data_IF_234806857909
#
_entry.id   IF_234806857909
#
_cell.length_a   1.000
_cell.length_b   1.000
_cell.length_c   1.000
_cell.angle_alpha   90.00
_cell.angle_beta   90.00
_cell.angle_gamma   90.00
#
_symmetry.space_group_name_H-M   'P 1'
#
loop_
_entity.id
_entity.type
_entity.pdbx_description
1 polymer ?
#
# COMPACT_ATOMS: atom_id res chain seq x y z
N UNK A 1 29.60 -8.96 -43.70
CA UNK A 1 28.96 -10.47 -44.35
C UNK A 1 29.16 -10.32 -45.75
N UNK A 2 28.63 -8.95 -46.28
CA UNK A 2 28.44 -9.32 -48.21
C UNK A 2 29.73 -8.57 -48.59
N UNK A 3 30.49 -7.82 -48.57
CA UNK A 3 31.89 -7.32 -48.16
C UNK A 3 33.19 -8.61 -47.93
N UNK A 4 32.56 -9.94 -47.59
CA UNK A 4 33.66 -11.42 -47.02
C UNK A 4 33.17 -12.05 -47.90
N UNK A 5 31.90 -12.43 -49.13
CA UNK A 5 31.25 -13.84 -49.81
C UNK A 5 30.80 -14.44 -48.97
N UNK A 6 30.81 -14.30 -47.89
CA UNK A 6 30.09 -15.01 -46.77
C UNK A 6 28.60 -14.82 -46.68
N UNK A 7 27.73 -16.10 -47.28
CA UNK A 7 26.31 -16.04 -47.82
C UNK A 7 25.42 -16.37 -46.17
N UNK A 8 24.85 -15.56 -45.64
CA UNK A 8 24.16 -15.66 -44.38
C UNK A 8 23.34 -16.58 -44.46
N UNK A 9 22.97 -17.46 -43.65
CA UNK A 9 22.39 -18.64 -43.10
C UNK A 9 21.36 -18.40 -42.49
N UNK A 10 20.25 -19.01 -42.38
CA UNK A 10 19.06 -18.49 -41.26
C UNK A 10 19.88 -18.76 -39.55
N UNK A 11 20.90 -19.68 -39.31
CA UNK A 11 21.55 -20.02 -38.35
C UNK A 11 22.57 -19.04 -38.01
N UNK A 12 23.55 -18.43 -39.08
CA UNK A 12 23.68 -16.88 -38.93
C UNK A 12 23.24 -15.92 -38.67
N UNK A 13 22.19 -15.51 -39.08
CA UNK A 13 20.98 -14.57 -38.28
C UNK A 13 20.65 -14.63 -36.57
N UNK A 14 20.06 -15.79 -36.60
CA UNK A 14 19.58 -16.29 -35.49
C UNK A 14 21.39 -15.98 -34.23
N UNK A 15 22.00 -16.19 -35.00
CA UNK A 15 23.19 -16.40 -33.93
C UNK A 15 23.87 -14.99 -33.39
N UNK A 16 23.81 -14.19 -34.20
CA UNK A 16 24.14 -12.74 -34.58
C UNK A 16 23.11 -11.99 -33.78
N UNK A 17 21.80 -12.18 -33.83
CA UNK A 17 21.04 -11.94 -33.03
C UNK A 17 20.69 -11.90 -31.84
N UNK A 18 20.89 -13.47 -30.88
CA UNK A 18 21.17 -13.96 -29.72
C UNK A 18 22.26 -12.93 -29.08
N UNK A 19 23.57 -12.84 -29.86
CA UNK A 19 24.60 -12.42 -29.26
C UNK A 19 24.76 -11.13 -29.12
N UNK A 20 23.52 -10.04 -30.08
CA UNK A 20 23.62 -8.71 -29.85
C UNK A 20 22.41 -8.64 -28.73
N UNK A 21 21.11 -9.63 -28.61
CA UNK A 21 20.31 -9.49 -27.33
C UNK A 21 20.70 -10.03 -26.06
N UNK A 22 22.00 -10.91 -26.15
CA UNK A 22 22.22 -11.33 -25.01
C UNK A 22 23.45 -9.98 -24.79
N UNK A 23 23.87 -9.20 -25.14
CA UNK A 23 24.86 -7.79 -24.82
C UNK A 23 24.35 -6.56 -24.77
N UNK A 24 22.63 -6.66 -24.62
CA UNK A 24 22.12 -5.80 -24.62
C UNK A 24 22.14 -4.20 -26.10
N UNK A 25 22.17 -4.64 -27.19
CA UNK A 25 22.09 -4.21 -28.09
C UNK A 25 21.23 -4.24 -29.41
N UNK A 26 19.80 -3.77 -28.65
CA UNK A 26 18.58 -4.04 -28.92
C UNK A 26 18.39 -3.32 -30.54
N UNK A 27 19.10 -1.75 -30.59
CA UNK A 27 18.53 -1.36 -31.92
C UNK A 27 19.56 -1.95 -32.77
N UNK A 28 20.59 -2.43 -32.58
CA UNK A 28 21.48 -3.42 -33.59
C UNK A 28 20.47 -4.77 -34.06
N UNK A 29 19.86 -5.30 -32.72
CA UNK A 29 19.55 -6.28 -33.70
C UNK A 29 18.34 -5.82 -34.31
N UNK A 30 17.52 -4.87 -33.99
CA UNK A 30 16.25 -4.42 -34.76
C UNK A 30 17.13 -4.53 -35.79
N UNK A 31 18.26 -3.54 -36.31
CA UNK A 31 18.64 -3.59 -37.70
C UNK A 31 18.47 -4.78 -38.78
N UNK A 32 19.39 -5.37 -37.91
CA UNK A 32 19.62 -7.21 -38.41
C UNK A 32 18.43 -7.59 -38.68
N UNK A 33 17.29 -7.84 -38.05
CA UNK A 33 15.30 -8.17 -38.30
C UNK A 33 15.48 -7.64 -39.34
N UNK A 34 15.43 -5.65 -39.37
CA UNK A 34 14.98 -5.33 -40.80
C UNK A 34 15.61 -6.01 -42.28
N UNK A 35 17.20 -5.80 -42.14
CA UNK A 35 17.71 -6.60 -42.71
C UNK A 35 17.15 -8.00 -43.11
N UNK A 36 17.05 -8.91 -42.18
CA UNK A 36 16.73 -10.18 -42.90
C UNK A 36 15.24 -10.24 -43.18
N UNK A 37 14.54 -9.52 -42.84
CA UNK A 37 13.14 -9.61 -43.60
C UNK A 37 12.79 -8.90 -45.17
N UNK A 38 13.75 -8.05 -44.97
CA UNK A 38 14.01 -6.92 -46.64
C UNK A 38 15.01 -8.64 -47.59
N UNK A 39 15.76 -9.27 -47.38
CA UNK A 39 16.53 -10.28 -47.84
C UNK A 39 15.58 -11.57 -48.02
N UNK A 40 16.76 -12.33 -48.69
CA UNK A 40 15.93 -13.97 -49.02
C UNK A 40 15.57 -14.93 -47.96
N UNK A 41 15.95 -14.54 -47.15
CA UNK A 41 16.11 -15.09 -45.68
C UNK A 41 15.14 -14.73 -44.95
N UNK A 42 13.93 -15.48 -44.92
CA UNK A 42 12.61 -15.20 -43.68
C UNK A 42 13.26 -15.36 -42.63
N UNK A 43 12.54 -14.54 -41.38
CA UNK A 43 12.91 -15.19 -39.87
C UNK A 43 11.93 -16.05 -39.76
N UNK A 44 12.25 -16.88 -38.72
CA UNK A 44 11.72 -18.34 -37.99
C UNK A 44 10.97 -17.35 -36.67
N UNK A 45 10.41 -18.57 -36.12
CA UNK A 45 9.96 -18.65 -34.52
C UNK A 45 11.52 -18.25 -33.73
N UNK A 46 12.41 -18.65 -33.92
CA UNK A 46 13.71 -18.77 -33.13
C UNK A 46 14.46 -17.26 -33.25
N UNK A 47 14.10 -16.57 -34.60
CA UNK A 47 14.85 -15.03 -34.64
C UNK A 47 13.67 -14.37 -34.28
N UNK A 48 11.87 -14.40 -34.00
CA UNK A 48 11.53 -13.81 -33.11
C UNK A 48 11.25 -14.35 -31.82
N UNK A 49 11.37 -15.52 -31.49
CA UNK A 49 11.33 -15.40 -29.78
C UNK A 49 12.75 -14.52 -29.19
N UNK A 50 13.83 -14.86 -29.81
CA UNK A 50 15.66 -13.85 -29.84
C UNK A 50 15.03 -12.51 -29.72
N UNK A 51 14.40 -11.71 -30.23
CA UNK A 51 13.79 -10.32 -30.27
C UNK A 51 13.25 -10.03 -29.27
N UNK A 52 11.54 -10.69 -28.87
CA UNK A 52 10.48 -10.87 -27.91
C UNK A 52 11.41 -10.73 -26.54
N UNK A 53 12.55 -11.69 -26.41
CA UNK A 53 13.26 -11.64 -24.73
C UNK A 53 14.01 -10.91 -25.21
N UNK A 54 14.99 -10.09 -26.55
CA UNK A 54 15.40 -9.09 -26.10
C UNK A 54 14.70 -7.68 -25.58
N UNK A 55 13.66 -7.03 -26.53
CA UNK A 55 12.53 -6.68 -25.86
C UNK A 55 11.98 -6.72 -24.28
N UNK A 56 11.66 -7.79 -24.26
CA UNK A 56 11.45 -8.30 -22.49
C UNK A 56 12.27 -7.40 -21.94
N UNK A 57 13.85 -7.93 -21.70
CA UNK A 57 15.24 -7.67 -21.27
C UNK A 57 15.43 -5.76 -20.87
N UNK A 58 14.85 -5.35 -21.66
CA UNK A 58 14.66 -3.51 -21.73
C UNK A 58 13.53 -3.06 -20.99
N UNK A 59 12.29 -3.94 -21.01
CA UNK A 59 11.39 -3.26 -20.26
C UNK A 59 10.00 -2.78 -21.30
N UNK A 60 10.63 -2.85 -22.71
CA UNK A 60 9.63 -2.79 -23.82
C UNK A 60 8.86 -4.03 -24.24
N UNK A 61 8.40 -4.40 -23.38
CA UNK A 61 6.96 -5.39 -23.13
C UNK A 61 6.01 -5.11 -24.37
N UNK A 62 5.23 -3.92 -24.47
CA UNK A 62 4.67 -3.56 -25.67
C UNK A 62 5.27 -3.81 -27.24
N UNK A 63 6.29 -3.97 -27.14
CA UNK A 63 6.80 -3.93 -28.20
C UNK A 63 7.31 -5.76 -28.76
N UNK A 64 6.96 -6.14 -27.40
CA UNK A 64 7.69 -7.29 -27.33
C UNK A 64 6.15 -7.99 -27.68
N UNK A 65 5.05 -7.85 -27.25
CA UNK A 65 3.57 -8.41 -27.87
C UNK A 65 3.03 -7.77 -29.08
N UNK A 66 3.92 -6.79 -29.71
CA UNK A 66 3.34 -6.11 -30.99
C UNK A 66 4.38 -7.57 -31.76
N UNK A 67 5.32 -7.80 -31.84
CA UNK A 67 5.73 -8.49 -32.66
C UNK A 67 5.11 -10.29 -32.77
N UNK A 68 4.99 -10.53 -31.17
CA UNK A 68 3.70 -11.94 -31.61
C UNK A 68 2.90 -11.87 -32.51
N UNK A 69 2.18 -10.44 -32.23
CA UNK A 69 0.78 -10.19 -33.43
C UNK A 69 1.50 -10.11 -34.93
N UNK A 70 3.22 -9.75 -34.92
CA UNK A 70 3.19 -9.95 -36.48
C UNK A 70 3.56 -11.01 -36.72
N UNK A 71 4.14 -11.93 -35.74
CA UNK A 71 4.28 -13.36 -36.02
C UNK A 71 3.06 -13.94 -37.20
N UNK A 72 1.65 -13.83 -36.33
CA UNK A 72 0.65 -14.40 -36.56
C UNK A 72 -0.58 -13.86 -38.01
N UNK A 73 0.48 -12.63 -38.24
CA UNK A 73 0.19 -11.79 -39.32
C UNK A 73 0.76 -12.31 -40.48
N UNK A 74 2.45 -12.61 -40.28
CA UNK A 74 2.63 -14.04 -41.32
C UNK A 74 2.81 -15.21 -41.26
N UNK A 75 1.30 -15.95 -41.01
CA UNK A 75 1.07 -17.46 -40.26
C UNK A 75 2.77 -18.08 -39.50
N UNK A 76 3.23 -16.94 -38.72
CA UNK A 76 4.50 -18.14 -38.39
C UNK A 76 3.49 -18.46 -36.65
N UNK A 77 3.06 -19.35 -36.36
CA UNK A 77 2.26 -19.89 -35.16
C UNK A 77 3.51 -19.73 -34.08
N UNK A 78 3.26 -18.86 -32.98
CA UNK A 78 3.93 -18.32 -31.48
C UNK A 78 3.68 -20.17 -30.92
N UNK A 79 4.88 -20.01 -30.21
CA UNK A 79 4.90 -21.17 -29.14
C UNK A 79 4.77 -20.84 -27.90
N UNK A 80 4.82 -22.06 -27.18
CA UNK A 80 4.32 -21.92 -25.67
C UNK A 80 6.09 -21.11 -24.73
N UNK A 81 7.07 -21.09 -25.37
CA UNK A 81 7.95 -20.50 -25.00
C UNK A 81 8.09 -18.96 -25.28
N UNK A 82 7.46 -18.61 -26.69
CA UNK A 82 6.79 -17.05 -27.16
C UNK A 82 5.79 -16.35 -25.56
N UNK A 83 5.15 -17.02 -25.63
CA UNK A 83 4.12 -16.29 -24.29
C UNK A 83 4.66 -16.75 -22.94
N UNK A 84 5.32 -17.57 -22.76
CA UNK A 84 5.93 -17.79 -21.28
C UNK A 84 7.27 -16.67 -21.09
N UNK A 85 7.55 -16.10 -22.43
CA UNK A 85 8.68 -15.01 -22.21
C UNK A 85 8.18 -13.71 -21.86
N UNK A 86 7.37 -13.50 -22.67
CA UNK A 86 6.32 -12.01 -22.37
C UNK A 86 5.48 -12.01 -21.00
N UNK A 87 5.31 -13.25 -20.56
CA UNK A 87 4.41 -13.37 -19.16
C UNK A 87 5.07 -13.37 -18.30
N UNK A 88 6.61 -13.68 -18.09
CA UNK A 88 7.42 -13.66 -17.44
C UNK A 88 8.06 -12.27 -16.97
N UNK A 89 7.86 -11.43 -18.47
CA UNK A 89 8.34 -9.87 -18.38
C UNK A 89 6.82 -8.72 -17.83
N UNK A 90 5.91 -9.58 -18.57
CA UNK A 90 4.86 -8.76 -17.60
C UNK A 90 4.47 -8.59 -16.18
N UNK A 91 5.20 -10.23 -15.35
CA UNK A 91 4.95 -9.93 -14.03
C UNK A 91 5.86 -9.37 -13.62
N UNK A 92 7.25 -9.55 -14.11
CA UNK A 92 8.45 -8.23 -13.82
C UNK A 92 8.27 -6.51 -13.69
N UNK A 93 7.58 -6.56 -14.54
CA UNK A 93 6.81 -5.24 -14.69
C UNK A 93 5.34 -4.87 -13.87
N UNK A 94 4.97 -5.41 -12.98
CA UNK A 94 4.06 -5.74 -12.47
C UNK A 94 2.59 -5.94 -13.00
N UNK A 95 2.89 -5.91 -14.25
CA UNK A 95 1.41 -6.15 -15.14
C UNK A 95 0.37 -7.59 -15.30
N UNK A 96 -0.37 -7.31 -14.52
CA UNK A 96 -0.71 -8.61 -14.08
C UNK A 96 -1.86 -9.37 -15.04
N UNK A 97 -2.37 -7.80 -15.66
CA UNK A 97 -3.77 -8.12 -16.97
C UNK A 97 -2.97 -8.10 -17.78
N UNK A 98 -1.77 -8.08 -18.60
CA UNK A 98 -1.41 -8.61 -19.31
C UNK A 98 -1.08 -10.17 -19.36
N UNK A 99 -0.14 -10.16 -18.52
CA UNK A 99 -0.31 -12.06 -17.82
C UNK A 99 -1.62 -12.47 -17.83
N UNK A 100 -2.66 -12.25 -17.25
CA UNK A 100 -3.86 -12.78 -17.73
C UNK A 100 -4.88 -13.04 -19.00
N UNK A 101 -4.29 -11.75 -19.88
CA UNK A 101 -4.66 -12.02 -21.27
C UNK A 101 -3.71 -12.96 -22.17
N UNK A 102 -2.65 -12.89 -22.20
CA UNK A 102 -1.85 -14.14 -22.43
C UNK A 102 -2.14 -15.49 -22.14
N UNK A 103 -2.77 -15.69 -20.63
CA UNK A 103 -3.35 -17.39 -20.13
C UNK A 103 -4.42 -17.69 -20.75
N UNK A 104 -5.25 -16.58 -20.99
CA UNK A 104 -6.62 -16.99 -21.82
C UNK A 104 -6.43 -17.52 -23.15
N UNK A 105 -5.67 -16.35 -24.06
CA UNK A 105 -5.30 -16.46 -25.50
C UNK A 105 -4.57 -18.11 -25.32
N UNK A 106 -3.70 -18.47 -24.84
CA UNK A 106 -3.00 -19.68 -24.77
C UNK A 106 -4.07 -21.04 -24.56
N UNK A 107 -5.24 -20.83 -23.35
CA UNK A 107 -6.04 -21.73 -23.38
C UNK A 107 -6.84 -21.80 -24.41
N UNK A 108 -7.06 -20.77 -25.22
CA UNK A 108 -8.11 -20.70 -26.81
C UNK A 108 -7.65 -21.32 -27.22
N UNK A 109 -6.17 -21.35 -27.85
CA UNK A 109 -5.29 -21.99 -29.01
C UNK A 109 -4.92 -23.16 -28.56
N UNK A 110 -5.62 -24.02 -27.34
CA UNK A 110 -5.77 -25.10 -26.86
C UNK A 110 -4.18 -25.94 -26.31
N UNK A 111 -3.24 -24.44 -26.24
CA UNK A 111 -1.95 -25.17 -25.60
C UNK A 111 -1.82 -25.48 -24.32
N UNK A 112 -1.17 -27.05 -23.68
CA UNK A 112 -0.71 -27.20 -22.45
C UNK A 112 -0.29 -26.25 -21.21
N UNK A 113 -0.02 -25.67 -20.88
CA UNK A 113 -0.02 -24.63 -19.76
C UNK A 113 0.28 -25.20 -18.81
N UNK A 114 1.74 -24.54 -19.14
CA UNK A 114 2.85 -24.90 -18.35
C UNK A 114 2.71 -24.70 -16.33
N UNK A 115 2.79 -25.30 -15.41
CA UNK A 115 3.22 -25.24 -14.51
C UNK A 115 3.31 -23.79 -13.53
N UNK A 116 4.94 -22.93 -14.59
CA UNK A 116 5.45 -22.18 -13.89
C UNK A 116 4.55 -21.00 -14.31
N UNK A 117 3.80 -20.92 -15.76
CA UNK A 117 2.68 -19.89 -15.63
C UNK A 117 1.75 -19.74 -14.90
N UNK A 118 0.99 -20.78 -14.32
CA UNK A 118 0.04 -20.64 -12.77
C UNK A 118 0.39 -19.98 -11.85
N UNK A 119 1.88 -20.28 -11.67
CA UNK A 119 3.04 -19.97 -10.54
C UNK A 119 3.48 -18.31 -10.80
N UNK A 120 3.32 -17.88 -11.92
CA UNK A 120 3.48 -16.04 -12.09
C UNK A 120 2.19 -15.75 -11.93
N UNK A 121 1.09 -15.66 -12.67
CA UNK A 121 -0.35 -15.49 -12.56
C UNK A 121 -0.60 -15.58 -11.42
N UNK A 122 -0.80 -16.77 -10.38
CA UNK A 122 -1.09 -16.78 -8.70
C UNK A 122 -0.06 -15.64 -8.07
N UNK A 123 1.23 -15.53 -8.28
CA UNK A 123 1.41 -15.05 -7.46
C UNK A 123 1.65 -13.07 -7.85
N UNK A 124 1.09 -13.36 -8.98
CA UNK A 124 0.93 -11.70 -9.70
C UNK A 124 -0.55 -11.17 -8.89
N UNK A 125 -1.75 -12.38 -9.20
CA UNK A 125 -2.90 -11.73 -8.30
C UNK A 125 -2.77 -11.69 -7.10
N UNK A 126 -1.84 -12.93 -6.13
CA UNK A 126 -1.63 -12.44 -4.93
C UNK A 126 -0.86 -11.17 -4.17
N UNK A 127 -0.17 -10.59 -5.12
CA UNK A 127 0.60 -9.19 -5.10
C UNK A 127 -0.71 -8.25 -5.13
N UNK A 128 -1.93 -8.36 -6.39
CA UNK A 128 -2.48 -7.05 -6.17
C UNK A 128 -3.76 -7.47 -5.02
N UNK A 129 -3.79 -8.37 -4.35
CA UNK A 129 -4.69 -8.95 -3.53
C UNK A 129 -6.73 -9.23 -3.92
N UNK A 130 -6.16 -9.83 -5.00
CA UNK A 130 -7.22 -10.57 -6.09
C UNK A 130 -7.53 -12.41 -5.15
N UNK A 131 -7.26 -12.51 -4.41
CA UNK A 131 -7.34 -13.46 -3.36
C UNK A 131 -8.31 -14.61 -4.25
N UNK A 132 -9.30 -14.43 -4.20
CA UNK A 132 -10.52 -15.35 -4.90
C UNK A 132 -10.24 -15.98 -6.49
N UNK A 133 -9.94 -14.87 -7.10
CA UNK A 133 -9.31 -15.23 -8.35
C UNK A 133 -8.08 -15.96 -8.35
N UNK A 134 -6.92 -15.71 -7.66
CA UNK A 134 -5.84 -16.49 -7.26
C UNK A 134 -5.87 -17.69 -6.93
N UNK A 135 -6.94 -18.29 -6.37
CA UNK A 135 -7.59 -19.42 -5.90
C UNK A 135 -8.29 -20.39 -6.76
N UNK A 136 -8.96 -19.27 -7.48
CA UNK A 136 -9.45 -20.37 -8.49
C UNK A 136 -8.46 -20.92 -9.87
N UNK A 137 -7.07 -19.75 -10.07
CA UNK A 137 -6.37 -20.32 -10.96
C UNK A 137 -5.53 -21.62 -10.50
N UNK A 138 -5.55 -21.62 -8.81
CA UNK A 138 -4.38 -22.60 -7.82
C UNK A 138 -5.72 -24.11 -8.26
N UNK A 139 -6.48 -24.28 -8.04
CA UNK A 139 -7.81 -24.96 -8.52
C UNK A 139 -7.65 -25.57 -10.08
N UNK A 140 -7.80 -24.21 -10.79
CA UNK A 140 -7.48 -24.83 -12.38
C UNK A 140 -6.51 -25.59 -12.78
N UNK A 141 -5.64 -25.22 -11.81
CA UNK A 141 -4.27 -25.71 -11.86
C UNK A 141 -4.04 -27.02 -11.60
N UNK A 142 -4.28 -27.30 -10.23
CA UNK A 142 -5.03 -28.93 -9.75
C UNK A 142 -5.44 -30.02 -11.06
N UNK A 143 -6.91 -29.31 -11.44
CA UNK A 143 -7.73 -30.15 -12.46
C UNK A 143 -6.67 -30.45 -13.32
N UNK A 144 -6.54 -29.66 -13.66
CA UNK A 144 -5.17 -29.40 -15.15
C UNK A 144 -3.64 -30.50 -14.75
N UNK A 145 -3.82 -31.25 -13.70
CA UNK A 145 -2.82 -32.53 -13.29
C UNK A 145 -1.49 -31.65 -12.99
N UNK A 146 -1.39 -30.39 -12.89
CA UNK A 146 -0.19 -29.56 -12.21
C UNK A 146 -0.20 -29.32 -10.92
N UNK A 147 1.03 -29.88 -10.32
CA UNK A 147 1.17 -29.80 -8.56
C UNK A 147 1.37 -28.47 -8.30
N UNK A 148 0.95 -28.03 -6.99
CA UNK A 148 1.21 -26.71 -6.19
C UNK A 148 2.65 -26.93 -5.95
N UNK A 149 3.25 -25.99 -5.97
CA UNK A 149 4.66 -25.89 -5.45
C UNK A 149 4.58 -24.72 -4.29
N UNK A 150 6.02 -24.47 -3.66
CA UNK A 150 6.00 -24.27 -2.48
C UNK A 150 5.40 -22.67 -2.68
N UNK A 151 6.34 -22.12 -3.37
CA UNK A 151 5.63 -20.40 -4.10
C UNK A 151 4.64 -20.28 -4.11
N UNK A 152 3.63 -21.27 -4.62
CA UNK A 152 2.28 -20.99 -4.67
C UNK A 152 1.60 -21.03 -3.44
N UNK A 153 2.08 -22.44 -2.83
CA UNK A 153 1.14 -22.34 -1.21
C UNK A 153 1.53 -20.68 -0.71
N UNK A 154 2.77 -20.62 -0.18
CA UNK A 154 3.39 -19.55 0.16
C UNK A 154 2.54 -18.34 0.10
N UNK A 155 2.61 -18.11 -1.30
CA UNK A 155 1.61 -16.51 -2.01
C UNK A 155 0.42 -16.97 -1.57
N UNK A 156 -0.16 -18.15 -1.51
CA UNK A 156 -2.02 -18.02 -1.35
C UNK A 156 -1.93 -18.07 0.25
N UNK A 157 -1.51 -18.61 0.75
CA UNK A 157 -0.76 -18.15 1.99
C UNK A 157 -1.15 -16.63 2.40
N UNK A 158 0.13 -16.41 2.46
CA UNK A 158 0.20 -14.79 2.21
C UNK A 158 -0.67 -13.76 2.34
N UNK A 159 -1.54 -13.89 1.19
CA UNK A 159 -2.44 -13.71 0.41
C UNK A 159 -4.21 -13.05 1.10
N UNK A 160 -4.28 -14.72 1.86
CA UNK A 160 -5.55 -14.77 2.71
C UNK A 160 -5.14 -13.87 4.19
N UNK A 161 -4.16 -14.20 4.49
CA UNK A 161 -3.44 -13.51 5.74
C UNK A 161 -3.70 -12.37 5.72
N UNK A 162 -3.60 -11.91 4.66
CA UNK A 162 -3.35 -9.84 4.48
C UNK A 162 -4.68 -9.98 3.92
N UNK A 163 -5.60 -10.43 3.80
CA UNK A 163 -7.08 -10.24 3.63
C UNK A 163 -7.70 -10.06 4.92
N UNK A 164 -6.92 -11.10 5.98
CA UNK A 164 -7.75 -10.64 7.04
C UNK A 164 -8.74 -12.07 7.05
N UNK A 165 -8.84 -13.50 6.31
CA UNK A 165 -9.05 -14.40 6.18
C UNK A 165 -8.13 -15.33 6.97
N UNK A 166 -7.82 -15.12 8.35
CA UNK A 166 -6.92 -16.55 8.60
C UNK A 166 -7.47 -18.21 8.69
N UNK A 167 -8.35 -18.26 8.70
CA UNK A 167 -9.00 -19.60 8.38
C UNK A 167 -8.39 -20.51 6.74
N UNK A 168 -8.93 -19.16 6.16
CA UNK A 168 -8.37 -19.69 4.26
C UNK A 168 -6.98 -19.95 4.34
N UNK A 169 -5.93 -19.56 5.14
CA UNK A 169 -4.78 -19.19 5.38
C UNK A 169 -4.25 -20.79 6.11
N UNK A 170 -4.78 -21.39 6.92
CA UNK A 170 -4.55 -22.13 7.78
C UNK A 170 -5.19 -23.38 6.97
N UNK A 171 -6.31 -23.46 6.48
CA UNK A 171 -6.73 -24.19 5.29
C UNK A 171 -6.32 -24.92 4.15
N UNK A 172 -5.03 -23.87 3.93
CA UNK A 172 -4.20 -23.69 2.67
C UNK A 172 -2.57 -24.81 3.09
N UNK A 173 -2.67 -24.15 4.29
CA UNK A 173 -1.11 -24.52 5.24
C UNK A 173 -1.37 -25.98 5.76
N UNK A 174 -2.58 -26.10 6.36
CA UNK A 174 -2.76 -28.22 6.41
C UNK A 174 -2.58 -28.47 5.08
N UNK A 175 -3.75 -28.00 3.83
CA UNK A 175 -3.34 -28.49 2.24
C UNK A 175 -1.62 -28.89 1.82
N UNK A 176 -1.11 -27.71 2.16
CA UNK A 176 0.32 -27.65 2.17
C UNK A 176 1.06 -28.87 2.44
N UNK A 177 0.77 -29.38 3.86
CA UNK A 177 1.70 -30.38 4.62
C UNK A 177 0.53 -31.47 3.93
N UNK A 178 -0.32 -31.90 3.71
CA UNK A 178 -0.97 -33.15 3.07
C UNK A 178 -0.59 -33.52 1.51
N UNK A 179 0.01 -32.20 1.04
CA UNK A 179 0.53 -32.86 -0.21
C UNK A 179 1.87 -32.72 -0.42
N UNK A 180 2.60 -32.86 0.75
CA UNK A 180 3.66 -33.08 0.92
C UNK A 180 4.60 -31.85 1.30
N UNK A 181 4.36 -31.45 1.06
CA UNK A 181 5.71 -29.77 0.80
C UNK A 181 5.59 -29.21 2.24
N UNK A 182 6.77 -29.19 2.68
CA UNK A 182 7.11 -29.15 3.83
C UNK A 182 7.34 -27.29 4.12
N UNK A 183 6.93 -26.71 4.92
CA UNK A 183 6.48 -25.54 5.21
C UNK A 183 7.74 -24.61 5.42
N UNK A 184 8.42 -23.53 4.61
CA UNK A 184 9.71 -22.99 5.32
C UNK A 184 9.26 -21.87 6.20
N UNK A 185 10.32 -21.18 6.62
CA UNK A 185 10.56 -19.54 7.24
C UNK A 185 9.71 -18.63 6.65
N UNK A 186 9.17 -18.44 5.38
CA UNK A 186 8.28 -17.67 4.94
C UNK A 186 7.11 -17.80 5.09
N UNK A 187 6.89 -18.84 4.72
CA UNK A 187 5.24 -19.84 4.73
C UNK A 187 4.87 -19.91 6.77
N UNK A 188 5.40 -19.85 7.38
CA UNK A 188 5.39 -19.45 9.06
C UNK A 188 5.66 -17.95 9.09
N UNK A 189 6.04 -17.31 8.61
CA UNK A 189 5.57 -15.82 8.68
C UNK A 189 4.41 -15.17 8.30
N UNK A 190 4.20 -15.97 7.09
CA UNK A 190 2.66 -15.85 6.60
C UNK A 190 1.63 -16.06 7.32
N UNK A 191 1.70 -17.23 8.54
CA UNK A 191 0.69 -17.24 9.11
C UNK A 191 0.81 -16.47 10.31
N UNK A 192 1.85 -16.59 11.08
CA UNK A 192 1.88 -15.38 11.90
C UNK A 192 1.30 -14.38 11.88
N UNK A 193 1.60 -13.38 10.66
CA UNK A 193 1.44 -12.64 10.24
C UNK A 193 -0.33 -12.28 10.10
N UNK A 194 -1.00 -13.25 9.55
CA UNK A 194 -2.21 -13.41 9.16
C UNK A 194 -2.97 -13.61 10.28
N UNK A 195 -2.73 -14.34 11.62
CA UNK A 195 -2.97 -14.92 12.45
C UNK A 195 -2.62 -13.26 13.31
N UNK A 196 -1.74 -12.80 13.88
CA UNK A 196 -1.79 -11.36 14.38
C UNK A 196 -2.97 -10.54 13.67
N UNK A 197 -3.05 -10.62 12.17
CA UNK A 197 -3.73 -9.65 12.16
C UNK A 197 -5.46 -9.59 12.19
N UNK A 198 -5.83 -11.19 12.19
CA UNK A 198 -7.00 -11.65 12.91
C UNK A 198 -7.56 -11.44 13.94
N UNK A 199 -6.21 -11.05 14.78
CA UNK A 199 -6.46 -10.56 16.41
C UNK A 199 -6.04 -12.29 16.79
N UNK A 200 -5.47 -13.16 16.40
CA UNK A 200 -5.65 -14.60 17.13
C UNK A 200 -4.19 -14.79 17.13
N UNK A 201 -4.03 -14.09 18.17
CA UNK A 201 -2.32 -13.78 18.64
C UNK A 201 -2.23 -15.35 19.79
N UNK A 202 -3.15 -15.83 20.75
CA UNK A 202 -1.99 -17.24 20.99
C UNK A 202 -1.53 -17.92 20.14
N UNK A 203 -2.85 -18.19 18.63
CA UNK A 203 -2.31 -19.49 17.59
C UNK A 203 -0.99 -18.65 17.33
N UNK A 204 -0.26 -17.55 17.26
CA UNK A 204 0.69 -16.97 16.43
C UNK A 204 1.91 -17.52 17.33
N UNK A 205 1.16 -17.16 18.63
CA UNK A 205 2.44 -17.52 19.87
C UNK A 205 2.80 -19.10 20.17
N UNK A 206 1.44 -19.90 19.39
CA UNK A 206 1.88 -20.78 19.51
C UNK A 206 2.62 -21.71 18.36
N UNK A 207 2.40 -21.03 16.77
CA UNK A 207 3.70 -21.37 15.91
C UNK A 207 4.78 -20.43 15.81
N UNK A 208 5.05 -19.86 16.81
CA UNK A 208 6.58 -19.05 17.22
C UNK A 208 7.31 -19.69 17.99
N UNK A 209 6.68 -20.41 19.04
CA UNK A 209 6.88 -21.43 20.15
C UNK A 209 7.77 -22.74 19.31
N UNK A 210 6.71 -23.29 18.36
CA UNK A 210 7.28 -24.36 17.34
C UNK A 210 8.69 -23.93 16.64
N UNK A 211 8.86 -22.82 15.88
CA UNK A 211 9.28 -22.48 15.53
C UNK A 211 10.65 -22.58 15.80
N UNK A 212 11.09 -22.17 16.91
CA UNK A 212 11.86 -21.40 18.15
C UNK A 212 12.08 -23.34 18.38
N UNK A 213 11.49 -23.92 18.98
CA UNK A 213 11.78 -25.16 19.32
C UNK A 213 12.37 -26.36 18.10
N UNK A 214 11.78 -25.92 17.21
CA UNK A 214 12.18 -26.79 15.77
C UNK A 214 13.07 -26.36 15.07
N UNK A 215 14.30 -25.34 15.69
CA UNK A 215 15.23 -24.47 14.91
C UNK A 215 15.00 -24.30 13.71
N UNK A 216 13.77 -23.38 13.26
CA UNK A 216 13.40 -22.80 12.42
C UNK A 216 13.61 -21.40 12.26
N UNK A 217 14.46 -21.44 11.28
CA UNK A 217 14.79 -19.14 11.32
C UNK A 217 13.83 -18.77 11.34
N UNK A 218 13.87 -18.27 12.40
CA UNK A 218 12.56 -17.34 12.86
C UNK A 218 13.09 -15.12 11.97
N UNK A 219 12.60 -14.79 11.38
CA UNK A 219 13.18 -13.60 10.62
C UNK A 219 12.46 -12.46 11.60
N UNK A 220 12.93 -10.89 10.96
CA UNK A 220 12.48 -9.86 11.13
C UNK A 220 10.91 -9.42 10.75
N UNK A 221 10.60 -10.15 10.05
CA UNK A 221 8.99 -10.03 9.77
C UNK A 221 7.93 -10.79 11.14
N UNK A 222 8.80 -11.90 11.44
CA UNK A 222 8.06 -12.60 12.24
C UNK A 222 7.44 -11.81 13.21
N UNK A 223 8.81 -11.57 13.79
CA UNK A 223 8.86 -10.92 15.51
C UNK A 223 8.05 -9.66 15.36
N UNK A 224 8.33 -8.49 13.84
CA UNK A 224 7.21 -7.28 13.74
C UNK A 224 5.96 -7.86 13.68
N UNK A 225 5.98 -8.87 13.28
CA UNK A 225 4.06 -9.36 12.99
C UNK A 225 3.46 -9.84 14.63
N UNK A 226 4.33 -9.99 15.36
CA UNK A 226 4.21 -10.88 16.66
C UNK A 226 3.78 -9.05 17.85
N UNK A 227 4.95 -8.45 17.40
CA UNK A 227 4.81 -6.81 18.45
C UNK A 227 4.27 -6.55 17.44
N UNK A 228 3.58 -6.64 16.50
CA UNK A 228 1.83 -5.43 16.13
C UNK A 228 0.85 -6.40 16.96
N UNK A 229 0.85 -7.40 16.32
CA UNK A 229 -0.74 -8.31 16.82
C UNK A 229 -0.48 -8.25 18.73
N UNK A 230 0.59 -8.38 19.52
CA UNK A 230 0.63 -8.50 21.14
C UNK A 230 0.25 -7.28 21.37
N UNK A 231 0.66 -5.65 20.51
CA UNK A 231 0.61 -4.11 20.82
C UNK A 231 -1.34 -4.03 20.92
N UNK A 232 -2.04 -4.75 19.72
CA UNK A 232 -2.68 -4.53 19.44
C UNK A 232 -4.07 -4.97 20.10
N UNK A 233 -3.59 -6.47 20.66
CA UNK A 233 -4.31 -7.24 22.25
C UNK A 233 -4.09 -6.20 22.93
N UNK A 234 -3.10 -5.26 23.26
CA UNK A 234 -3.27 -4.51 24.70
C UNK A 234 -2.04 -5.39 25.35
N UNK A 235 -1.41 -6.62 24.91
CA UNK A 235 -0.57 -7.34 25.53
C UNK A 235 0.96 -6.79 25.60
N UNK A 236 1.23 -5.09 25.90
CA UNK A 236 2.31 -3.99 25.50
C UNK A 236 3.75 -5.41 26.19
N UNK A 237 3.08 -5.76 27.40
CA UNK A 237 4.58 -6.52 28.01
C UNK A 237 5.05 -7.64 27.74
N UNK A 238 4.32 -8.25 27.00
CA UNK A 238 4.56 -9.57 26.05
C UNK A 238 5.27 -8.83 24.93
N UNK A 239 4.95 -8.22 24.00
CA UNK A 239 5.35 -7.60 23.06
C UNK A 239 7.28 -7.14 23.71
N UNK A 240 6.91 -5.91 24.50
CA UNK A 240 8.25 -5.77 24.58
C UNK A 240 9.24 -6.83 24.91
N UNK A 241 8.81 -8.07 25.72
CA UNK A 241 9.68 -9.10 25.52
C UNK A 241 10.19 -9.63 24.37
N UNK A 242 9.16 -9.82 23.07
CA UNK A 242 9.74 -10.49 22.06
C UNK A 242 10.29 -9.46 21.22
N UNK A 243 10.04 -8.31 21.53
CA UNK A 243 11.14 -7.16 20.94
C UNK A 243 12.74 -7.49 21.18
N UNK A 244 12.76 -7.73 22.52
CA UNK A 244 14.02 -7.71 23.25
C UNK A 244 14.54 -8.95 22.99
N UNK A 245 13.87 -10.22 22.83
CA UNK A 245 14.55 -11.05 22.26
C UNK A 245 14.82 -11.22 20.83
N UNK A 246 14.14 -10.10 20.02
CA UNK A 246 14.51 -10.29 18.65
C UNK A 246 15.89 -9.39 18.45
N UNK A 247 16.43 -8.62 19.17
CA UNK A 247 17.77 -8.33 19.27
C UNK A 247 18.59 -9.18 19.84
N UNK A 248 18.62 -10.01 21.21
CA UNK A 248 19.24 -11.17 21.51
C UNK A 248 19.36 -12.17 20.81
N UNK A 249 18.46 -12.23 19.65
CA UNK A 249 19.05 -13.28 18.37
C UNK A 249 19.60 -12.50 16.95
N UNK A 250 20.11 -11.01 17.60
CA UNK A 250 20.61 -10.56 16.30
C UNK A 250 19.85 -9.97 15.32
N UNK A 251 18.44 -10.13 15.25
CA UNK A 251 18.04 -9.91 14.39
C UNK A 251 17.54 -7.95 14.86
N UNK A 252 18.08 -7.18 14.30
CA UNK A 252 17.80 -5.78 14.55
C UNK A 252 16.56 -5.39 14.23
N UNK A 253 15.88 -4.52 15.14
CA UNK A 253 14.34 -4.04 14.97
C UNK A 253 14.68 -2.74 14.07
N UNK A 254 13.67 -2.86 13.41
CA UNK A 254 13.87 -1.97 12.18
C UNK A 254 12.92 -0.52 13.00
N UNK A 255 12.28 0.15 12.11
CA UNK A 255 11.56 1.28 12.36
C UNK A 255 9.88 0.69 12.50
N UNK A 256 10.04 -0.40 11.53
CA UNK A 256 8.18 -1.16 11.82
C UNK A 256 8.36 -1.33 13.38
N UNK A 257 9.13 -2.21 13.65
CA UNK A 257 9.11 -3.00 14.95
C UNK A 257 8.79 -1.51 16.19
N UNK A 258 10.09 -0.64 16.16
CA UNK A 258 9.53 0.40 17.18
C UNK A 258 8.35 1.03 17.01
N UNK A 259 7.85 1.33 15.66
CA UNK A 259 6.73 2.21 15.56
C UNK A 259 4.92 0.80 15.99
N UNK A 260 5.44 0.09 15.72
CA UNK A 260 4.39 -1.26 16.72
C UNK A 260 4.39 -1.32 17.89
N UNK A 261 5.13 -1.32 18.69
CA UNK A 261 5.78 -0.87 20.02
C UNK A 261 4.96 0.28 20.88
N UNK A 262 5.24 1.45 20.43
CA UNK A 262 4.96 3.02 20.64
C UNK A 262 3.90 2.91 20.44
N UNK A 263 3.17 2.76 18.97
CA UNK A 263 1.68 2.02 19.13
C UNK A 263 1.07 1.51 19.97
N UNK A 264 1.53 0.22 20.19
CA UNK A 264 0.85 -0.48 21.64
C UNK A 264 1.12 -0.14 23.13
N UNK A 265 1.72 0.60 23.69
CA UNK A 265 2.23 1.25 24.30
C UNK A 265 1.59 2.05 25.01
N UNK A 266 1.12 3.26 23.58
CA UNK A 266 0.53 4.19 23.58
C UNK A 266 -0.94 4.34 24.05
N UNK A 267 -1.69 3.21 23.30
CA UNK A 267 -2.71 2.43 23.26
C UNK A 267 -3.18 1.82 24.89
N UNK A 268 -2.45 1.63 25.37
CA UNK A 268 -2.10 1.07 27.25
C UNK A 268 -2.61 1.63 27.96
N UNK A 269 -2.06 3.28 27.35
CA UNK A 269 -1.40 4.66 28.24
C UNK A 269 -0.30 4.43 28.54
N UNK A 270 0.88 3.62 28.46
CA UNK A 270 2.31 3.86 29.03
C UNK A 270 2.60 4.80 28.16
N UNK A 271 2.72 6.07 28.08
CA UNK A 271 3.23 7.13 27.22
C UNK A 271 4.69 7.51 27.38
N UNK A 272 4.92 7.51 28.64
CA UNK A 272 6.26 7.39 29.06
C UNK A 272 7.64 6.55 28.85
N UNK A 273 6.97 5.58 28.94
CA UNK A 273 7.83 4.31 28.29
C UNK A 273 7.76 4.56 26.93
N UNK A 274 6.71 5.20 25.78
CA UNK A 274 7.01 4.84 24.54
C UNK A 274 7.54 6.26 24.22
N UNK A 275 8.02 7.28 25.10
CA UNK A 275 8.58 8.37 24.79
C UNK A 275 10.08 7.70 24.66
N UNK A 276 10.28 7.33 26.27
CA UNK A 276 11.94 6.26 26.55
C UNK A 276 12.36 5.71 24.62
N UNK A 277 11.07 4.78 24.18
CA UNK A 277 11.65 3.98 23.28
C UNK A 277 12.06 4.70 22.04
N UNK A 278 11.05 5.90 21.27
CA UNK A 278 11.12 6.91 20.27
C UNK A 278 12.83 7.45 20.94
N UNK A 279 13.42 7.76 22.12
CA UNK A 279 14.53 8.09 22.28
C UNK A 279 15.30 6.71 21.86
N UNK A 280 15.51 5.90 22.38
CA UNK A 280 15.86 4.84 22.02
C UNK A 280 16.62 4.34 20.95
N UNK A 281 15.02 4.35 20.00
CA UNK A 281 15.28 4.60 18.40
C UNK A 281 16.62 5.19 17.64
N UNK A 282 16.35 6.32 18.35
CA UNK A 282 17.70 7.18 17.43
C UNK A 282 18.77 6.42 18.18
N UNK A 283 19.65 6.92 19.58
CA UNK A 283 20.40 5.39 19.91
C UNK A 283 20.91 4.24 19.03
N UNK A 284 20.21 3.81 18.52
CA UNK A 284 19.98 2.18 18.32
C UNK A 284 20.34 2.35 16.48
N UNK A 285 20.34 3.74 15.64
CA UNK A 285 20.41 4.14 14.64
C UNK A 285 19.83 3.89 13.70
N UNK A 286 18.29 3.65 13.92
CA UNK A 286 16.91 3.65 13.88
C UNK A 286 16.57 5.28 12.98
N UNK A 287 16.09 5.15 12.09
CA UNK A 287 15.54 6.66 11.45
C UNK A 287 14.01 7.24 12.57
N UNK A 288 13.46 7.97 12.93
CA UNK A 288 12.02 7.97 12.79
C UNK A 288 11.70 8.38 11.90
N UNK A 289 9.99 7.97 11.63
CA UNK A 289 9.77 8.16 10.56
C UNK A 289 8.14 8.68 11.00
N UNK A 290 7.82 9.95 9.48
CA UNK A 290 6.44 10.70 9.70
C UNK A 290 5.19 9.69 11.03
N UNK A 291 5.28 8.43 10.27
CA UNK A 291 4.62 7.27 11.00
C UNK A 291 4.79 7.62 13.00
N UNK A 292 5.77 7.32 13.54
CA UNK A 292 6.32 7.62 15.03
C UNK A 292 6.32 8.65 15.28
N UNK A 293 6.18 9.61 14.89
CA UNK A 293 5.50 11.05 14.88
C UNK A 293 4.38 11.42 15.24
N UNK A 294 3.09 10.67 14.57
CA UNK A 294 2.30 10.72 14.35
C UNK A 294 1.56 9.61 15.24
N UNK A 295 2.06 8.84 16.00
CA UNK A 295 1.25 8.03 16.98
C UNK A 295 1.75 9.08 17.88
N UNK A 296 3.06 9.54 18.53
CA UNK A 296 3.40 10.05 19.43
C UNK A 296 2.45 11.50 19.72
N UNK A 297 2.33 12.39 18.60
CA UNK A 297 1.47 13.25 18.80
C UNK A 297 -0.06 13.16 19.09
N UNK A 298 -0.39 12.49 18.28
CA UNK A 298 -2.35 11.71 18.29
C UNK A 298 -2.38 11.33 19.94
N UNK A 299 -1.36 10.28 20.65
CA UNK A 299 -1.65 10.05 21.61
C UNK A 299 -1.33 11.08 22.78
N UNK A 300 -0.39 12.07 22.95
CA UNK A 300 0.09 12.95 23.41
C UNK A 300 -1.49 13.98 23.93
N UNK A 301 -1.96 14.29 22.29
CA UNK A 301 -2.92 15.20 22.78
C UNK A 301 -4.00 14.51 23.59
N UNK A 302 -4.46 13.05 23.44
CA UNK A 302 -5.22 12.22 23.60
C UNK A 302 -5.20 12.16 25.56
N UNK A 303 -3.73 12.28 26.33
CA UNK A 303 -3.65 12.25 27.25
C UNK A 303 -3.73 13.73 27.66
N UNK A 304 -3.75 14.79 26.79
CA UNK A 304 -3.78 16.16 27.13
C UNK A 304 -2.59 16.73 27.50
N UNK A 305 -1.13 16.21 27.35
CA UNK A 305 -0.17 16.54 26.99
C UNK A 305 0.16 17.83 25.81
N UNK A 306 -0.89 18.44 25.79
CA UNK A 306 -0.54 19.09 24.11
C UNK A 306 1.12 19.76 24.31
N UNK A 307 1.62 20.27 25.23
CA UNK A 307 2.64 21.24 25.08
C UNK A 307 3.93 20.19 24.09
N UNK A 308 3.91 18.66 24.84
CA UNK A 308 4.78 17.85 24.24
C UNK A 308 4.31 17.00 23.03
N UNK A 309 3.15 17.15 22.81
CA UNK A 309 2.44 17.31 21.11
C UNK A 309 2.73 18.14 20.83
N UNK A 310 2.89 19.27 20.91
CA UNK A 310 3.62 20.48 19.89
C UNK A 310 5.76 20.55 19.76
N UNK A 311 5.63 20.20 21.15
CA UNK A 311 7.47 19.91 20.65
C UNK A 311 7.45 18.74 19.54
N UNK A 312 7.36 17.61 19.35
CA UNK A 312 6.89 16.57 18.80
C UNK A 312 6.84 16.93 17.19
N UNK A 313 5.28 17.78 17.23
CA UNK A 313 5.37 18.41 15.70
C UNK A 313 6.73 19.82 15.47
N UNK A 314 7.17 20.13 16.22
CA UNK A 314 7.96 21.36 15.96
C UNK A 314 9.48 20.34 15.66
N UNK A 315 9.89 18.94 16.25
CA UNK A 315 10.88 17.96 16.25
C UNK A 315 10.96 17.96 14.95
N UNK A 316 9.72 16.83 14.08
CA UNK A 316 9.83 16.38 13.04
C UNK A 316 9.68 17.33 11.59
N UNK A 317 9.48 18.81 11.83
CA UNK A 317 9.84 19.25 11.09
C UNK A 317 11.20 20.20 11.15
N UNK A 318 11.68 20.21 12.23
CA UNK A 318 13.20 20.35 12.44
C UNK A 318 14.21 19.18 11.83
N UNK A 319 13.62 18.20 12.11
CA UNK A 319 14.15 16.89 11.09
C UNK A 319 14.20 17.01 9.93
N UNK A 320 13.63 17.79 9.30
CA UNK A 320 13.27 17.93 7.78
C UNK A 320 11.82 16.81 7.20
N UNK A 321 11.59 16.20 8.32
CA UNK A 321 10.61 15.08 7.78
C UNK A 321 9.22 15.69 7.25
N UNK A 322 8.77 15.28 6.25
CA UNK A 322 7.87 16.03 5.52
C UNK A 322 6.38 15.07 6.63
N UNK A 323 5.62 16.08 7.01
CA UNK A 323 4.19 15.55 7.32
C UNK A 323 3.47 15.26 6.01
N UNK A 324 2.38 13.87 6.26
CA UNK A 324 1.62 13.43 5.67
C UNK A 324 0.56 13.97 6.11
N UNK A 325 -0.85 13.41 5.57
CA UNK A 325 -1.98 13.89 5.47
C UNK A 325 -2.87 13.65 6.54
N UNK A 326 -2.39 12.09 7.52
CA UNK A 326 -2.56 11.17 8.49
C UNK A 326 -1.87 12.28 9.85
N UNK A 327 -0.90 12.90 9.94
CA UNK A 327 -0.01 13.70 11.42
C UNK A 327 -0.70 14.79 10.77
N UNK A 328 -0.52 15.35 9.81
CA UNK A 328 -1.49 16.84 9.44
C UNK A 328 -2.79 16.60 10.40
N UNK A 329 -3.90 15.95 10.19
CA UNK A 329 -5.14 15.65 10.62
C UNK A 329 -5.34 14.85 12.10
N UNK A 330 -4.14 14.42 12.52
CA UNK A 330 -4.08 14.16 13.89
C UNK A 330 -3.63 15.51 14.52
N UNK A 331 -2.46 16.09 14.25
CA UNK A 331 -2.41 17.22 15.19
C UNK A 331 -2.96 18.94 15.24
N UNK A 332 -4.04 18.68 13.57
CA UNK A 332 -5.00 19.92 13.91
C UNK A 332 -6.07 19.54 14.64
N UNK A 333 -6.45 18.27 14.33
CA UNK A 333 -7.49 18.02 15.49
C UNK A 333 -6.91 18.24 16.98
N UNK A 334 -6.31 17.91 16.99
CA UNK A 334 -5.35 17.71 18.78
C UNK A 334 -4.99 19.04 19.04
N UNK A 335 -5.14 20.09 18.02
CA UNK A 335 -4.55 21.52 18.85
C UNK A 335 -6.33 22.22 18.85
N UNK A 336 -7.39 22.04 17.48
CA UNK A 336 -8.60 22.72 17.80
C UNK A 336 -9.01 21.94 19.32
N UNK A 337 -9.00 20.98 19.62
CA UNK A 337 -9.27 20.01 20.92
C UNK A 337 -8.90 20.44 22.32
N UNK A 338 -7.45 21.29 21.84
CA UNK A 338 -6.91 22.09 23.32
C UNK A 338 -7.01 23.63 22.64
N UNK A 339 -7.83 24.06 22.41
CA UNK A 339 -8.43 25.34 21.87
C UNK A 339 -7.46 26.25 21.49
N UNK A 340 -6.24 25.69 21.18
CA UNK A 340 -5.64 26.73 20.32
C UNK A 340 -5.70 26.88 18.86
N UNK A 341 -6.87 26.97 18.42
CA UNK A 341 -7.41 26.78 16.83
C UNK A 341 -6.57 27.96 15.65
N UNK A 342 -6.16 29.11 16.19
CA UNK A 342 -5.45 29.97 15.60
C UNK A 342 -3.85 29.62 15.18
N UNK A 343 -3.88 28.61 16.29
CA UNK A 343 -2.12 27.98 15.53
C UNK A 343 -2.28 26.89 14.54
N UNK A 344 -3.67 26.02 15.06
CA UNK A 344 -4.04 24.68 14.25
C UNK A 344 -4.24 25.64 12.33
N UNK A 345 -4.53 26.65 12.43
CA UNK A 345 -4.88 27.40 11.04
C UNK A 345 -3.63 28.05 10.32
N UNK A 346 -2.65 28.30 11.13
CA UNK A 346 -1.24 28.89 10.78
C UNK A 346 -0.82 27.98 9.99
N UNK A 347 -0.40 26.58 10.92
CA UNK A 347 0.08 25.57 10.54
C UNK A 347 -0.19 25.28 9.07
N UNK A 348 -2.06 24.94 8.61
CA UNK A 348 -2.60 25.00 7.82
C UNK A 348 -2.27 25.59 6.56
N UNK A 349 -1.85 27.44 6.82
CA UNK A 349 -1.55 28.14 5.69
C UNK A 349 0.25 27.67 5.17
N UNK A 350 0.95 27.14 6.31
CA UNK A 350 1.87 26.64 6.25
C UNK A 350 2.12 25.16 4.86
N UNK A 351 1.29 24.52 5.51
CA UNK A 351 1.52 23.61 4.66
C UNK A 351 0.68 23.58 3.08
N UNK A 352 -0.33 24.46 2.87
CA UNK A 352 -0.92 24.41 1.83
C UNK A 352 0.18 24.55 0.62
N UNK A 353 1.23 25.27 0.58
CA UNK A 353 2.13 25.24 -0.62
C UNK A 353 2.30 23.43 -1.07
N UNK A 354 2.52 22.89 0.48
CA UNK A 354 3.07 21.69 0.06
C UNK A 354 1.98 20.49 -0.71
N UNK A 355 0.84 20.79 -1.01
CA UNK A 355 -0.46 20.11 -1.78
C UNK A 355 -1.24 19.59 -0.81
N UNK A 356 -1.39 20.05 0.57
CA UNK A 356 -2.68 19.75 1.28
C UNK A 356 -3.71 20.47 1.18
N UNK A 357 -4.83 19.29 1.26
CA UNK A 357 -5.98 19.70 0.87
C UNK A 357 -7.08 20.71 1.56
N UNK A 358 -6.76 21.88 1.68
CA UNK A 358 -7.05 22.41 3.01
C UNK A 358 -8.60 22.10 3.35
N UNK A 359 -9.65 22.01 2.03
CA UNK A 359 -10.89 21.69 2.24
C UNK A 359 -11.24 20.47 3.18
N UNK A 360 -10.36 19.29 3.29
CA UNK A 360 -10.41 18.02 3.97
C UNK A 360 -9.67 18.74 5.36
N UNK A 361 -9.32 19.36 5.53
CA UNK A 361 -7.91 19.76 6.34
C UNK A 361 -9.50 20.66 7.32
N UNK A 362 -10.20 21.51 6.95
CA UNK A 362 -11.25 22.31 8.11
C UNK A 362 -12.36 21.48 8.41
N UNK A 363 -12.61 20.52 7.11
CA UNK A 363 -13.66 19.79 7.26
C UNK A 363 -13.38 18.81 8.58
N UNK A 364 -12.51 17.92 8.65
CA UNK A 364 -11.63 17.31 10.00
C UNK A 364 -11.78 18.39 11.30
N UNK A 365 -11.67 19.45 11.34
CA UNK A 365 -11.16 20.45 12.18
C UNK A 365 -12.79 20.93 12.82
N UNK A 366 -13.74 21.37 11.91
CA UNK A 366 -14.88 21.58 12.61
C UNK A 366 -15.87 21.01 12.93
N UNK A 367 -15.83 19.52 12.06
CA UNK A 367 -16.34 17.99 12.37
C UNK A 367 -15.35 17.69 14.25
N UNK A 368 -14.69 17.66 14.06
CA UNK A 368 -13.75 17.38 15.69
C UNK A 368 -14.17 18.54 16.91
N UNK A 369 -14.38 19.72 16.42
CA UNK A 369 -14.95 20.79 17.40
C UNK A 369 -16.35 20.17 17.55
N UNK A 370 -16.98 20.24 16.90
CA UNK A 370 -18.35 19.97 16.83
C UNK A 370 -19.00 18.75 17.89
N UNK A 371 -18.16 17.38 17.41
CA UNK A 371 -18.02 16.33 18.04
C UNK A 371 -18.01 16.95 19.69
N UNK A 372 -16.91 17.44 20.01
CA UNK A 372 -15.98 17.75 21.31
C UNK A 372 -17.15 18.76 22.08
N UNK A 373 -18.14 19.42 21.27
CA UNK A 373 -19.14 20.48 22.07
C UNK A 373 -18.71 22.00 21.95
N UNK A 374 -17.38 21.86 21.25
CA UNK A 374 -16.83 23.23 21.22
C UNK A 374 -17.38 23.94 19.79
N UNK A 375 -18.55 24.31 20.24
CA UNK A 375 -19.66 24.43 18.59
C UNK A 375 -19.68 26.24 18.57
N UNK A 376 -19.22 26.76 19.44
CA UNK A 376 -18.41 28.65 19.86
C UNK A 376 -17.24 28.93 18.77
N UNK A 377 -15.86 27.48 18.68
CA UNK A 377 -15.09 27.79 18.03
C UNK A 377 -15.32 26.76 17.21
N UNK A 378 -16.31 25.89 16.55
CA UNK A 378 -16.04 25.94 15.09
C UNK A 378 -17.16 26.85 14.05
N UNK A 379 -18.21 27.41 15.16
CA UNK A 379 -18.14 28.86 14.63
C UNK A 379 -17.27 29.86 14.13
N UNK A 380 -16.53 30.28 14.83
CA UNK A 380 -15.15 31.01 14.75
C UNK A 380 -14.53 30.53 13.65
N UNK A 381 -13.88 29.31 13.60
CA UNK A 381 -13.34 28.41 12.54
C UNK A 381 -14.31 28.54 10.75
N UNK A 382 -15.48 28.13 10.78
CA UNK A 382 -16.34 28.22 9.82
C UNK A 382 -16.67 29.57 9.19
N UNK A 383 -16.18 31.32 9.87
CA UNK A 383 -16.43 32.35 9.79
C UNK A 383 -15.08 33.09 8.78
N UNK A 384 -13.71 32.39 9.54
CA UNK A 384 -12.32 32.17 9.26
C UNK A 384 -12.34 31.59 7.62
N UNK A 385 -13.14 30.65 7.13
CA UNK A 385 -12.96 30.12 5.66
C UNK A 385 -13.78 30.95 5.02
N UNK A 386 -14.76 31.21 4.98
CA UNK A 386 -15.79 32.69 4.50
C UNK A 386 -14.89 34.00 4.22
N UNK A 387 -14.57 34.19 5.55
CA UNK A 387 -13.55 35.24 5.48
C UNK A 387 -12.37 35.55 4.39
N UNK A 388 -11.60 34.26 3.85
CA UNK A 388 -11.27 33.82 3.28
C UNK A 388 -11.47 33.86 1.76
N UNK A 389 -13.48 34.15 1.38
CA UNK A 389 -13.57 33.66 0.48
C UNK A 389 -14.38 32.46 -0.18
N UNK A 390 -13.76 30.99 0.74
CA UNK A 390 -13.94 29.80 0.73
C UNK A 390 -15.55 29.66 0.90
N UNK A 391 -16.09 28.36 0.27
CA UNK A 391 -17.39 27.96 0.60
C UNK A 391 -17.54 26.81 1.58
N UNK A 392 -18.67 26.68 2.37
CA UNK A 392 -18.33 25.34 3.46
C UNK A 392 -19.29 24.33 2.53
N UNK A 393 -18.48 23.06 2.64
CA UNK A 393 -18.79 21.94 2.14
C UNK A 393 -20.58 21.59 2.77
N UNK A 394 -21.45 21.20 2.01
CA UNK A 394 -22.80 20.74 2.40
C UNK A 394 -22.99 19.41 3.37
N UNK A 395 -21.87 18.70 3.75
CA UNK A 395 -21.70 18.30 4.50
C UNK A 395 -21.09 18.34 5.75
N UNK A 396 -19.64 19.33 6.09
CA UNK A 396 -20.00 20.17 7.34
C UNK A 396 -21.35 20.89 7.68
N UNK A 397 -22.09 21.97 6.87
CA UNK A 397 -23.02 21.97 7.41
C UNK A 397 -24.09 21.40 8.03
N UNK A 398 -24.45 20.27 7.48
CA UNK A 398 -25.38 19.28 8.35
C UNK A 398 -24.83 18.76 9.75
N UNK A 399 -23.40 18.55 9.59
CA UNK A 399 -22.64 17.75 11.03
C UNK A 399 -22.75 19.44 11.94
N UNK A 400 -22.53 20.54 11.81
CA UNK A 400 -22.89 21.70 12.41
C UNK A 400 -23.91 21.89 13.19
N UNK A 401 -25.22 22.05 11.90
CA UNK A 401 -26.64 21.98 12.47
C UNK A 401 -27.09 20.80 13.41
N UNK A 402 -26.15 19.43 13.52
CA UNK A 402 -26.96 18.54 14.40
C UNK A 402 -26.54 19.25 15.71
N UNK A 403 -24.82 19.56 15.60
CA UNK A 403 -24.27 19.82 16.93
C UNK A 403 -24.71 21.20 17.46
N UNK A 404 -25.66 21.88 16.92
CA UNK A 404 -26.27 22.92 17.53
C UNK A 404 -27.01 22.52 17.82
N UNK A 405 -28.27 21.52 17.45
CA UNK A 405 -29.49 21.51 18.12
C UNK A 405 -29.15 20.54 19.44
N UNK A 406 -27.99 19.63 19.71
CA UNK A 406 -27.36 18.73 20.25
C UNK A 406 -27.12 20.24 21.59
N UNK A 407 -26.50 21.01 21.20
CA UNK A 407 -26.15 22.15 22.40
C UNK A 407 -26.88 22.59 22.72
N UNK A 408 -28.19 23.00 22.64
CA UNK A 408 -29.45 23.82 22.41
C UNK A 408 -30.07 24.52 21.80
N UNK A 409 -28.74 24.78 21.09
CA UNK A 409 -28.79 26.02 19.89
C UNK A 409 -29.72 26.02 18.92
N UNK A 410 -31.62 25.34 18.69
CA UNK A 410 -32.13 25.17 18.26
C UNK A 410 -32.67 26.20 16.81
N UNK A 411 -32.37 27.29 17.59
CA UNK A 411 -32.40 28.77 16.48
C UNK A 411 -31.82 29.23 15.83
N UNK A 412 -30.45 29.08 16.17
CA UNK A 412 -29.24 28.76 14.98
C UNK A 412 -28.94 27.78 14.44
N UNK A 413 -29.62 26.50 14.57
CA UNK A 413 -29.38 25.04 13.66
C UNK A 413 -30.43 24.99 12.93
N UNK A 414 -31.99 26.03 13.24
CA UNK A 414 -32.63 26.20 12.06
C UNK A 414 -32.27 27.71 11.16
N UNK A 415 -31.69 28.82 11.20
CA UNK A 415 -30.80 29.76 10.62
C UNK A 415 -30.02 28.87 9.51
N UNK A 416 -28.93 28.07 10.46
CA UNK A 416 -28.00 27.83 9.24
C UNK A 416 -29.00 26.47 8.46
N UNK A 417 -30.26 25.92 8.74
CA UNK A 417 -30.61 25.39 7.50
C UNK A 417 -31.26 26.13 6.97
N UNK A 418 -31.79 27.16 6.99
CA UNK A 418 -32.46 28.25 6.34
C UNK A 418 -31.37 28.97 5.07
N UNK A 419 -30.28 29.14 5.78
CA UNK A 419 -29.02 29.90 5.22
C UNK A 419 -28.14 29.06 3.83
N UNK A 420 -28.14 29.67 2.63
CA UNK A 420 -27.35 29.05 1.85
C UNK A 420 -25.99 29.91 1.98
N UNK A 421 -24.86 29.77 3.45
CA UNK A 421 -23.90 30.52 3.76
C UNK A 421 -23.15 29.53 2.97
N UNK A 422 -22.02 30.55 2.29
CA UNK A 422 -21.57 31.61 1.95
C UNK A 422 -22.68 33.04 1.50
N UNK A 423 -23.78 33.16 1.61
CA UNK A 423 -24.76 33.97 1.84
C UNK A 423 -25.98 33.79 2.24
N UNK A 424 -25.87 34.66 3.61
CA UNK A 424 -27.12 34.94 4.31
C UNK A 424 -28.30 35.84 3.80
N UNK A 425 -29.53 35.43 3.73
CA UNK A 425 -30.52 36.13 3.27
C UNK A 425 -31.28 36.41 4.66
N UNK A 426 -30.76 37.92 4.84
CA UNK A 426 -31.58 38.38 5.22
C UNK A 426 -32.88 39.01 4.67
N UNK A 427 -34.58 38.81 5.31
CA UNK A 427 -35.48 39.34 4.07
C UNK A 427 -35.85 40.70 4.97
N UNK A 428 -35.20 41.53 4.57
CA UNK A 428 -35.78 42.96 4.62
C UNK A 428 -34.41 43.25 3.48
N UNK A 429 -35.29 44.10 2.28
CA UNK A 429 -34.81 44.42 1.20
C UNK A 429 -33.72 44.26 0.42
N UNK A 430 -33.89 43.41 -0.34
CA UNK A 430 -33.00 43.51 -1.93
C UNK A 430 -31.43 43.19 -1.88
N UNK A 431 -30.64 42.98 -0.24
CA UNK A 431 -29.45 43.29 -0.32
C UNK A 431 -28.75 41.69 0.02
N UNK A 432 -27.93 41.45 -0.95
CA UNK A 432 -27.18 40.64 0.14
C UNK A 432 -25.87 40.68 0.52
N UNK A 433 -26.09 40.13 2.05
CA UNK A 433 -24.83 40.67 2.76
C UNK A 433 -24.71 39.18 3.42
N UNK A 434 -23.29 38.92 3.79
CA UNK A 434 -22.70 37.79 4.42
C UNK A 434 -23.16 38.18 5.73
N UNK A 435 -23.65 36.57 6.48
CA UNK A 435 -23.45 36.92 7.92
C UNK A 435 -22.87 35.91 8.47
N UNK A 436 -21.74 36.76 9.52
CA UNK A 436 -20.78 35.68 10.14
C UNK A 436 -21.46 34.79 11.31
N UNK A 437 -21.34 32.99 11.23
CA UNK A 437 -21.73 32.53 12.35
C UNK A 437 -21.40 32.45 13.56
N UNK A 438 -20.32 33.80 14.10
CA UNK A 438 -20.13 33.93 15.66
C UNK A 438 -21.24 34.92 15.96
N UNK A 439 -21.95 36.02 14.65
CA UNK A 439 -22.74 37.00 14.88
C UNK A 439 -24.30 36.08 15.49
N UNK A 440 -24.39 34.87 15.06
CA UNK A 440 -25.00 33.74 14.84
C UNK A 440 -25.67 32.62 16.44
N UNK A 441 -24.47 33.04 17.11
CA UNK A 441 -24.01 32.07 18.10
C UNK A 441 -24.20 33.07 19.53
N UNK A 442 -23.82 34.61 19.51
CA UNK A 442 -23.85 35.15 20.84
C UNK A 442 -24.52 36.61 20.93
N UNK A 443 -26.29 35.76 19.98
CA UNK A 443 -27.28 36.25 20.02
C UNK A 443 -28.46 35.29 21.28
#
# INVERSE_FOLDING_TARGET
>A
MNEQNIHPTLFTYNSLLNGLVGSSFIESAERVFVAMKEGRIKPDVVTYNTLIKGYCKIGKTRKATEMVREMEVINLEPDVVTYMTIMQACYSEGDVDCCLSLYHEMEDKGFQVPSHCYTLLICGLCKTGKVLEAYALFENMLRNGCKGNKAVYTALIDCYGKSGNSDGALRLFERMKMDGIEPDEVTYGAIVNGLCKSGRVEEALGYFRFCNENAVVVNAVFYSSLIDGLGKAGRVDEAEKVFDEMAEKGCLPDSYCYNALIDGLCKCGRIDDALVLFKRMECDGCEHTVYTFTILISELFRVHRNEEAVKMWDLMIDKGITPNVACFRAFSIGMCLSGKVARACKVLDELAPMGVVLETAYEDMIGALCKAGRVKEACKLADGIVDRGREIPGKIRTVMIHSLRKAGNADLAIKLMHSKIGIGYDRMRSVKKRVKFQTLVDN
#
